data_IF_342541699042
#
_entry.id   IF_342541699042
#
_cell.length_a   1.000
_cell.length_b   1.000
_cell.length_c   1.000
_cell.angle_alpha   90.00
_cell.angle_beta   90.00
_cell.angle_gamma   90.00
#
_symmetry.space_group_name_H-M   'P 1'
#
loop_
_entity.id
_entity.type
_entity.pdbx_description
1 polymer ?
#
# COMPACT_ATOMS: atom_id res chain seq x y z
N UNK A 1 2.92 13.86 -9.48
CA UNK A 1 2.20 13.69 -8.84
C UNK A 1 1.34 11.96 -8.73
N UNK A 2 2.11 11.54 -7.85
CA UNK A 2 0.82 9.95 -8.43
C UNK A 2 -0.24 10.12 -7.87
N UNK A 3 -0.80 10.70 -6.28
CA UNK A 3 -2.16 10.16 -5.96
C UNK A 3 -2.14 11.91 -5.37
N UNK A 4 -3.55 11.30 -4.17
CA UNK A 4 -3.85 12.79 -3.61
C UNK A 4 -2.95 13.08 -2.94
N UNK A 5 -3.33 14.55 -2.49
CA UNK A 5 -2.42 14.97 -1.37
C UNK A 5 -2.14 14.35 -0.14
N UNK A 6 -3.66 14.04 0.26
CA UNK A 6 -3.67 13.18 1.21
C UNK A 6 -3.11 12.02 1.62
N UNK A 7 -2.15 11.33 0.38
CA UNK A 7 -1.42 10.25 0.94
C UNK A 7 0.19 10.34 1.32
N UNK A 8 0.34 9.98 2.37
CA UNK A 8 1.50 9.61 2.59
C UNK A 8 2.28 7.95 2.93
N UNK A 9 3.46 8.15 2.66
CA UNK A 9 3.83 6.62 2.31
C UNK A 9 5.22 6.36 2.75
N UNK A 10 5.68 5.72 4.03
CA UNK A 10 6.72 5.62 4.72
C UNK A 10 7.09 4.48 4.75
N UNK A 11 8.47 3.74 4.56
CA UNK A 11 9.08 2.61 5.15
C UNK A 11 9.69 2.91 6.16
N UNK A 12 9.39 2.20 7.53
CA UNK A 12 9.93 2.57 8.42
C UNK A 12 10.14 1.13 9.44
N UNK A 13 11.84 0.65 8.88
CA UNK A 13 11.77 -0.64 9.19
C UNK A 13 12.40 -0.88 10.88
N UNK A 14 12.41 0.29 11.75
CA UNK A 14 12.12 0.23 12.91
C UNK A 14 11.12 0.34 14.07
N UNK A 15 10.07 0.79 13.22
CA UNK A 15 8.76 0.84 13.97
C UNK A 15 8.43 -0.15 15.11
N UNK A 16 7.97 0.35 15.86
CA UNK A 16 7.89 -0.55 17.26
C UNK A 16 6.95 -1.77 17.32
N UNK A 17 5.88 -1.55 16.47
CA UNK A 17 5.18 -2.90 16.08
C UNK A 17 5.77 -3.77 14.71
N UNK A 18 7.31 -3.63 14.21
CA UNK A 18 7.68 -4.69 13.29
C UNK A 18 9.13 -5.52 14.18
N UNK A 19 8.10 -6.88 14.40
CA UNK A 19 8.32 -8.13 14.94
C UNK A 19 10.61 -8.23 14.13
N UNK A 20 10.27 -7.74 12.83
CA UNK A 20 11.68 -8.25 12.21
C UNK A 20 12.62 -7.44 12.54
N UNK A 21 12.46 -5.79 13.44
CA UNK A 21 12.89 -4.56 13.28
C UNK A 21 14.08 -4.87 13.53
N UNK A 22 15.55 -4.44 11.99
CA UNK A 22 16.70 -4.37 12.65
C UNK A 22 17.27 -3.39 12.45
N UNK A 23 18.14 -2.83 13.34
CA UNK A 23 18.92 -1.51 12.99
C UNK A 23 19.76 -1.55 11.72
N UNK A 24 20.31 -2.23 10.71
CA UNK A 24 20.95 -1.95 10.11
C UNK A 24 20.70 -3.22 8.54
N UNK A 25 20.49 -3.31 7.26
CA UNK A 25 20.28 -3.83 6.50
C UNK A 25 21.26 -5.12 6.06
N UNK A 26 21.04 -5.80 5.47
CA UNK A 26 22.32 -7.03 5.25
C UNK A 26 23.70 -6.37 4.61
N UNK A 27 23.94 -5.18 4.10
CA UNK A 27 24.62 -4.94 3.87
C UNK A 27 25.76 -3.98 4.63
N UNK A 28 25.28 -3.67 6.38
CA UNK A 28 25.47 -3.05 7.40
C UNK A 28 24.95 -1.88 6.98
N UNK A 29 24.22 -1.08 6.01
CA UNK A 29 23.47 0.07 5.97
C UNK A 29 22.55 0.59 7.10
N UNK A 30 22.45 1.75 7.59
CA UNK A 30 21.66 2.10 8.78
C UNK A 30 19.69 2.07 8.64
N UNK A 31 19.25 1.24 9.34
CA UNK A 31 17.94 1.18 8.79
C UNK A 31 17.08 2.91 9.52
N UNK A 32 16.24 3.37 8.90
CA UNK A 32 15.59 4.71 9.51
C UNK A 32 14.34 4.57 8.57
N UNK A 33 13.87 5.22 9.31
CA UNK A 33 12.09 5.83 8.52
C UNK A 33 12.91 6.54 6.95
N UNK A 34 12.22 6.07 6.20
CA UNK A 34 12.27 6.81 4.62
C UNK A 34 11.11 7.51 4.30
N UNK A 35 10.60 8.41 3.75
CA UNK A 35 9.62 8.87 3.43
C UNK A 35 9.58 8.54 1.79
N UNK A 36 8.79 7.33 1.18
CA UNK A 36 8.63 7.07 -0.28
C UNK A 36 7.71 8.15 -0.67
N UNK A 37 6.55 8.05 -0.31
CA UNK A 37 5.39 9.06 -0.90
C UNK A 37 5.38 10.17 -0.01
N UNK A 38 5.35 11.26 0.12
CA UNK A 38 4.46 12.44 0.88
C UNK A 38 3.85 13.26 0.19
N UNK A 39 2.69 13.71 0.25
CA UNK A 39 1.33 14.12 -0.34
C UNK A 39 1.19 13.58 -1.93
N UNK A 40 1.39 12.78 -2.45
CA UNK A 40 0.88 11.96 -3.30
C UNK A 40 1.95 12.19 -4.14
N UNK A 41 3.22 12.50 -4.00
CA UNK A 41 4.36 12.64 -4.93
C UNK A 41 5.22 11.70 -4.38
N UNK A 42 6.09 11.15 -5.71
CA UNK A 42 7.04 10.25 -4.95
C UNK A 42 8.39 11.13 -4.79
N UNK A 43 8.65 10.63 -3.44
CA UNK A 43 10.47 11.68 -3.07
C UNK A 43 11.64 10.81 -3.22
N UNK A 44 11.10 9.33 -2.84
CA UNK A 44 12.30 8.46 -2.48
C UNK A 44 12.28 7.23 -3.14
N UNK A 45 13.17 6.85 -3.29
CA UNK A 45 13.60 5.05 -3.78
C UNK A 45 14.31 4.49 -2.84
N UNK A 46 14.00 3.28 -2.51
CA UNK A 46 15.00 2.65 -1.91
C UNK A 46 15.98 1.69 -3.15
N UNK A 47 17.60 1.89 -1.76
CA UNK A 47 18.58 1.12 -3.22
C UNK A 47 19.22 0.38 -1.55
N UNK A 48 20.12 -0.55 -2.40
CA UNK A 48 21.41 -1.08 -1.62
C UNK A 48 22.52 -0.29 -1.98
N UNK A 49 23.66 -0.88 -2.11
CA UNK A 49 25.17 -0.30 -2.08
C UNK A 49 25.45 -0.10 -3.65
N UNK A 50 25.10 -1.47 -4.07
CA UNK A 50 25.28 -1.54 -5.53
C UNK A 50 24.22 -0.25 -6.31
N UNK A 51 22.71 -0.48 -6.11
CA UNK A 51 22.13 0.38 -6.78
C UNK A 51 22.19 2.08 -6.59
N UNK A 52 22.24 2.21 -5.59
CA UNK A 52 22.88 3.62 -4.82
C UNK A 52 24.14 4.15 -6.04
N UNK A 53 24.97 3.30 -6.26
CA UNK A 53 26.42 3.55 -6.85
C UNK A 53 25.70 4.11 -8.42
N UNK A 54 24.62 3.28 -8.65
CA UNK A 54 24.24 3.21 -10.78
C UNK A 54 23.37 4.35 -10.48
N UNK A 55 22.26 4.91 -9.56
CA UNK A 55 21.54 5.89 -9.40
C UNK A 55 22.38 7.34 -8.50
N UNK A 56 23.77 6.87 -8.10
CA UNK A 56 24.49 7.74 -8.05
C UNK A 56 23.96 8.89 -6.53
N UNK A 57 23.03 8.41 -6.00
CA UNK A 57 22.61 8.29 -4.59
C UNK A 57 23.14 7.64 -3.58
N UNK A 58 22.43 7.74 -1.97
CA UNK A 58 22.87 6.97 -1.01
C UNK A 58 22.23 5.81 -0.38
N UNK A 59 22.98 4.37 -0.32
CA UNK A 59 21.88 3.40 0.20
C UNK A 59 20.94 3.55 1.23
N UNK A 60 19.93 3.27 1.15
CA UNK A 60 18.88 3.46 2.26
C UNK A 60 18.33 2.55 3.47
N UNK A 61 19.02 1.61 3.22
CA UNK A 61 19.28 0.53 4.78
C UNK A 61 17.81 -0.86 4.34
N UNK A 62 17.67 -1.02 3.29
CA UNK A 62 16.96 -1.98 2.34
C UNK A 62 17.35 -3.07 1.48
N UNK A 63 18.86 -3.55 1.73
CA UNK A 63 19.21 -4.49 1.49
C UNK A 63 19.21 -5.80 2.14
N UNK A 64 18.22 -6.87 1.09
CA UNK A 64 18.47 -8.33 1.92
C UNK A 64 19.41 -8.95 1.25
N UNK A 65 19.98 -9.92 2.22
CA UNK A 65 20.93 -10.60 1.78
C UNK A 65 20.76 -11.96 1.40
N UNK A 66 20.90 -12.64 0.11
CA UNK A 66 20.54 -13.64 -0.11
C UNK A 66 22.09 -14.37 -1.08
N UNK A 67 21.27 -15.36 -2.11
CA UNK A 67 22.16 -15.38 -3.34
C UNK A 67 22.45 -14.53 -4.10
N UNK A 68 21.57 -13.37 -3.99
CA UNK A 68 22.11 -12.15 -4.88
C UNK A 68 21.70 -10.76 -3.72
N UNK A 69 22.24 -10.21 -3.63
CA UNK A 69 21.26 -9.32 -2.89
C UNK A 69 19.92 -8.64 -3.72
N UNK A 70 18.90 -8.67 -2.57
CA UNK A 70 17.77 -7.94 -3.22
C UNK A 70 17.42 -6.39 -2.67
N UNK A 71 16.70 -5.40 -2.95
CA UNK A 71 15.96 -4.76 -2.26
C UNK A 71 14.46 -4.83 -1.91
N UNK A 72 14.00 -4.67 -1.16
CA UNK A 72 12.52 -4.57 -0.55
C UNK A 72 12.09 -3.53 0.27
N UNK A 73 10.83 -3.41 0.81
CA UNK A 73 10.71 -2.49 2.13
C UNK A 73 10.85 -3.46 3.34
N UNK A 74 11.07 -2.96 4.45
CA UNK A 74 11.05 -3.29 5.58
C UNK A 74 9.92 -3.44 6.37
N UNK A 75 8.82 -2.48 6.39
CA UNK A 75 7.47 -2.18 7.32
C UNK A 75 6.91 -0.87 6.73
N UNK A 76 5.76 -1.09 5.89
CA UNK A 76 5.11 0.15 5.23
C UNK A 76 4.66 0.72 6.13
N UNK A 77 4.35 1.88 6.50
CA UNK A 77 3.43 3.00 7.01
C UNK A 77 2.55 3.78 6.10
N UNK A 78 1.32 3.38 5.67
CA UNK A 78 0.18 4.46 4.82
C UNK A 78 -0.26 5.01 5.99
N UNK A 79 -0.31 6.64 5.91
CA UNK A 79 -0.49 7.71 6.73
C UNK A 79 -1.50 8.33 5.62
N UNK A 80 -2.74 9.04 6.42
CA UNK A 80 -3.33 10.55 6.01
C UNK A 80 -2.17 11.52 6.19
N UNK A 81 -2.34 12.06 4.95
CA UNK A 81 -1.27 13.64 5.88
C UNK A 81 -2.31 14.61 6.12
N UNK A 82 -1.56 15.30 6.82
CA UNK A 82 -2.62 16.56 7.67
C UNK A 82 -2.24 17.84 6.80
N UNK A 83 -3.98 18.15 6.50
CA UNK A 83 -3.99 19.23 5.64
C UNK A 83 -5.50 18.88 5.53
N UNK A 84 -5.98 20.65 4.79
CA UNK A 84 -7.67 20.49 4.30
C UNK A 84 -7.29 19.47 2.88
N UNK A 85 -7.83 18.41 2.74
CA UNK A 85 -7.84 17.70 1.08
C UNK A 85 -9.64 17.89 0.93
N UNK A 86 -9.73 17.74 -0.52
CA UNK A 86 -10.99 16.74 -0.84
C UNK A 86 -11.44 15.93 -1.21
N UNK A 87 -11.15 15.56 0.19
CA UNK A 87 -11.75 13.84 0.29
C UNK A 87 -13.35 14.14 0.82
N UNK A 88 -14.06 12.57 0.09
CA UNK A 88 -14.93 12.56 0.72
C UNK A 88 -15.16 12.02 2.40
N UNK A 89 -15.23 13.16 3.24
CA UNK A 89 -14.91 13.05 4.60
C UNK A 89 -16.16 12.05 4.79
N UNK A 90 -16.76 11.58 4.68
CA UNK A 90 -18.08 10.80 5.31
C UNK A 90 -18.03 9.83 4.69
N UNK A 91 -17.56 9.41 3.43
CA UNK A 91 -17.03 7.93 3.76
C UNK A 91 -16.28 7.23 4.50
N UNK A 92 -16.65 6.66 5.43
CA UNK A 92 -16.27 5.58 6.43
C UNK A 92 -16.97 4.06 6.70
N UNK A 93 -16.48 2.68 6.30
CA UNK A 93 -16.71 1.43 5.62
C UNK A 93 -17.89 1.53 7.06
N UNK A 94 -17.88 1.56 8.29
CA UNK A 94 -18.36 1.53 9.40
C UNK A 94 -20.12 1.96 9.36
N UNK A 95 -20.16 3.14 9.02
CA UNK A 95 -21.06 3.86 8.85
C UNK A 95 -21.95 4.67 7.65
N UNK A 96 -21.00 3.84 6.35
CA UNK A 96 -21.64 4.31 4.47
C UNK A 96 -22.82 3.55 5.11
N UNK A 97 -24.14 3.97 4.24
CA UNK A 97 -25.09 3.56 3.78
C UNK A 97 -25.08 3.33 2.48
N UNK A 98 -23.73 3.53 1.51
CA UNK A 98 -23.85 3.08 -0.09
C UNK A 98 -23.82 2.01 -0.09
N UNK A 99 -23.66 1.23 -1.56
CA UNK A 99 -23.09 0.39 -1.62
C UNK A 99 -21.49 0.48 -2.15
N UNK A 100 -21.23 -0.54 -1.79
CA UNK A 100 -19.78 -0.84 -1.52
C UNK A 100 -19.03 -1.89 -1.57
N UNK A 101 -17.56 -2.34 -2.25
CA UNK A 101 -17.06 -3.47 -1.82
C UNK A 101 -16.01 -3.47 -0.50
N UNK A 102 -16.34 -4.04 0.18
CA UNK A 102 -14.85 -4.20 1.15
C UNK A 102 -13.87 -5.56 1.03
N UNK A 103 -12.77 -5.38 0.49
CA UNK A 103 -11.79 -6.18 0.45
C UNK A 103 -11.06 -6.66 1.31
N UNK A 104 -11.19 -7.81 2.21
CA UNK A 104 -10.71 -8.40 3.47
C UNK A 104 -9.37 -8.47 3.18
N UNK A 105 -9.13 -9.56 2.06
CA UNK A 105 -7.99 -10.40 1.69
C UNK A 105 -7.60 -9.74 0.06
N UNK A 106 -6.58 -10.43 -0.16
CA UNK A 106 -5.88 -10.12 -1.65
C UNK A 106 -4.91 -11.38 -1.80
N UNK A 107 -5.31 -12.28 -3.12
CA UNK A 107 -4.80 -13.60 -2.96
C UNK A 107 -3.99 -13.72 -3.97
N UNK A 108 -2.94 -14.41 -4.03
CA UNK A 108 -1.81 -14.61 -5.24
C UNK A 108 -1.28 -13.35 -5.67
N UNK A 109 -0.99 -12.38 -4.59
CA UNK A 109 -0.29 -11.18 -5.04
C UNK A 109 1.00 -11.25 -5.86
N UNK A 110 1.89 -12.39 -5.45
CA UNK A 110 3.39 -12.50 -6.64
C UNK A 110 2.66 -12.99 -7.62
N UNK A 111 1.39 -13.35 -8.36
CA UNK A 111 1.41 -14.14 -9.31
C UNK A 111 0.29 -12.69 -10.59
N UNK A 112 -0.47 -12.26 -9.71
CA UNK A 112 -0.99 -11.11 -10.40
C UNK A 112 -1.01 -10.11 -10.23
N UNK A 113 0.70 -9.63 -9.88
CA UNK A 113 1.42 -8.14 -10.12
C UNK A 113 1.92 -8.18 -11.19
N UNK A 114 1.55 -7.54 -12.15
CA UNK A 114 3.22 -7.51 -13.15
C UNK A 114 3.31 -5.85 -12.71
N UNK A 115 4.54 -6.00 -11.79
CA UNK A 115 5.29 -4.78 -11.37
C UNK A 115 5.78 -3.53 -12.61
N UNK A 116 6.17 -4.01 -13.80
CA UNK A 116 7.16 -3.75 -14.69
C UNK A 116 5.64 -2.82 -16.05
N UNK A 117 4.77 -3.59 -15.72
CA UNK A 117 3.53 -2.63 -16.45
C UNK A 117 2.69 -2.24 -15.71
N UNK A 118 2.66 -2.34 -14.51
CA UNK A 118 1.96 -1.26 -12.99
C UNK A 118 0.38 -1.87 -13.26
N UNK A 119 0.19 -3.38 -13.92
CA UNK A 119 -1.15 -3.78 -13.98
C UNK A 119 -1.71 -4.75 -12.48
N UNK A 120 -2.63 -5.57 -12.37
CA UNK A 120 -2.72 -6.20 -11.47
C UNK A 120 -3.74 -6.88 -11.63
N UNK A 121 -3.94 -8.30 -11.49
CA UNK A 121 -5.44 -8.80 -11.47
C UNK A 121 -5.18 -9.95 -10.25
N UNK A 122 -5.94 -9.59 -9.35
CA UNK A 122 -5.99 -10.77 -8.16
C UNK A 122 -7.16 -10.65 -7.28
N UNK A 123 -7.25 -11.96 -7.09
CA UNK A 123 -8.11 -12.78 -6.49
C UNK A 123 -8.75 -12.43 -5.14
N UNK A 124 -9.65 -11.64 -4.57
CA UNK A 124 -9.96 -11.34 -3.14
C UNK A 124 -11.40 -12.25 -2.73
N UNK A 125 -11.11 -11.93 -1.45
CA UNK A 125 -12.18 -12.24 -0.51
C UNK A 125 -12.61 -11.18 -0.05
N UNK A 126 -13.86 -10.85 0.67
CA UNK A 126 -14.29 -10.04 0.82
C UNK A 126 -15.88 -9.46 1.49
N UNK A 127 -16.44 -8.40 1.36
CA UNK A 127 -18.07 -7.98 1.10
C UNK A 127 -18.61 -7.31 0.46
N UNK A 128 -19.68 -7.35 0.00
CA UNK A 128 -20.16 -6.45 -0.83
C UNK A 128 -21.55 -5.82 0.63
N UNK A 129 -21.26 -4.51 0.95
CA UNK A 129 -22.02 -3.82 1.60
C UNK A 129 -23.17 -3.03 0.66
N UNK A 130 -24.44 -3.04 0.96
CA UNK A 130 -26.05 -2.72 -0.05
C UNK A 130 -26.64 -2.32 1.05
N UNK A 131 -26.92 -0.65 1.09
CA UNK A 131 -27.57 -0.64 2.31
C UNK A 131 -27.13 -1.31 3.82
N UNK A 132 -28.46 -1.57 4.26
CA UNK A 132 -28.05 -2.23 5.36
C UNK A 132 -27.88 -4.07 5.39
N UNK A 133 -27.92 -4.69 4.08
CA UNK A 133 -26.97 -5.77 3.61
C UNK A 133 -25.61 -6.29 3.80
N UNK A 134 -25.39 -6.93 4.40
CA UNK A 134 -23.77 -7.32 3.88
C UNK A 134 -24.07 -8.98 3.18
N UNK A 135 -23.18 -8.77 2.18
CA UNK A 135 -23.15 -10.35 1.34
C UNK A 135 -21.83 -10.68 1.31
N UNK A 136 -21.94 -11.84 1.69
CA UNK A 136 -20.18 -12.57 1.48
C UNK A 136 -19.91 -12.66 -0.26
N UNK A 137 -18.68 -12.09 -0.57
CA UNK A 137 -17.88 -12.43 -1.68
C UNK A 137 -16.70 -13.21 -1.51
N UNK A 138 -16.95 -14.26 -2.05
CA UNK A 138 -15.72 -15.31 -2.18
C UNK A 138 -15.18 -15.50 -3.90
N UNK A 139 -13.81 -15.63 -3.94
CA UNK A 139 -13.31 -15.88 -4.88
C UNK A 139 -13.45 -14.93 -6.47
N UNK A 140 -13.72 -13.36 -6.13
CA UNK A 140 -14.21 -12.53 -7.14
C UNK A 140 -12.74 -12.31 -7.26
N UNK A 141 -12.76 -11.35 -8.52
CA UNK A 141 -11.35 -10.60 -8.97
C UNK A 141 -11.06 -9.14 -9.33
N UNK A 142 -10.64 -8.62 -8.72
CA UNK A 142 -10.32 -7.28 -8.80
C UNK A 142 -9.20 -7.05 -9.76
N UNK A 143 -8.91 -6.03 -10.72
CA UNK A 143 -8.36 -6.00 -11.79
C UNK A 143 -7.85 -4.19 -11.98
N UNK A 144 -7.30 -3.75 -12.02
CA UNK A 144 -6.67 -2.66 -12.67
C UNK A 144 -5.31 -2.14 -12.44
N UNK A 145 -4.58 -0.90 -12.48
CA UNK A 145 -3.80 -0.57 -13.23
C UNK A 145 -3.30 0.29 -11.77
N UNK A 146 -2.19 0.51 -10.99
CA UNK A 146 -1.45 0.81 -9.98
C UNK A 146 -1.70 2.25 -10.11
N UNK A 147 -1.04 2.89 -10.95
CA UNK A 147 -1.60 4.47 -10.91
C UNK A 147 -2.97 4.97 -11.10
N UNK A 148 -3.81 4.07 -11.80
CA UNK A 148 -5.16 4.82 -12.08
C UNK A 148 -5.67 3.80 -10.70
N UNK A 149 -5.47 3.37 -9.85
CA UNK A 149 -5.63 3.21 -8.16
C UNK A 149 -5.27 4.22 -7.62
N UNK A 150 -3.78 4.91 -7.23
CA UNK A 150 -3.46 5.92 -7.05
C UNK A 150 -4.12 7.22 -6.85
N UNK A 151 -4.58 7.08 -8.73
CA UNK A 151 -5.07 8.55 -9.03
C UNK A 151 -6.53 8.28 -8.12
N UNK A 152 -7.39 7.71 -8.29
CA UNK A 152 -9.07 7.62 -7.91
C UNK A 152 -8.51 6.78 -6.49
N UNK A 153 -7.95 7.22 -5.45
CA UNK A 153 -8.07 6.88 -3.90
C UNK A 153 -9.24 8.17 -3.53
N UNK A 154 -10.26 8.49 -3.25
CA UNK A 154 -10.96 9.11 -2.33
C UNK A 154 -11.20 9.51 -1.12
N UNK A 155 -10.98 8.43 -0.19
CA UNK A 155 -10.54 8.43 0.94
C UNK A 155 -9.48 7.59 1.92
N UNK A 156 -9.36 8.28 2.62
CA UNK A 156 -7.98 7.59 3.89
C UNK A 156 -9.13 8.03 5.09
N UNK A 157 -8.75 6.64 5.69
CA UNK A 157 -9.73 6.60 7.29
C UNK A 157 -8.62 7.17 8.16
N UNK A 158 -9.42 7.27 9.33
CA UNK A 158 -8.53 7.52 10.25
C UNK A 158 -7.65 6.46 11.38
N UNK A 159 -8.92 5.31 11.56
CA UNK A 159 -7.50 4.20 11.80
C UNK A 159 -7.47 3.40 10.98
N UNK A 160 -6.01 3.14 12.00
CA UNK A 160 -5.12 2.16 11.60
C UNK A 160 -4.97 0.45 11.57
N UNK A 161 -5.17 -0.43 10.43
CA UNK A 161 -5.22 -1.93 11.17
C UNK A 161 -3.31 -2.26 11.05
N UNK A 162 -2.66 -2.95 12.03
CA UNK A 162 -1.43 -3.64 11.92
C UNK A 162 -1.75 -4.80 11.23
N UNK A 163 -0.56 -5.16 10.10
CA UNK A 163 -0.73 -6.45 9.58
C UNK A 163 1.00 -6.83 9.78
N UNK A 164 1.73 -7.95 9.03
CA UNK A 164 2.42 -8.72 9.51
C UNK A 164 3.64 -7.40 8.32
N UNK A 165 3.43 -6.99 7.30
CA UNK A 165 4.20 -5.94 6.38
C UNK A 165 4.45 -5.05 6.66
N UNK A 166 3.27 -4.27 7.70
CA UNK A 166 3.20 -2.53 7.87
C UNK A 166 1.82 -2.34 8.43
N UNK A 167 1.83 -0.70 8.86
CA UNK A 167 0.58 -0.29 8.98
C UNK A 167 -0.30 0.38 8.07
N UNK A 168 -1.39 0.24 7.70
CA UNK A 168 -2.57 0.77 6.85
C UNK A 168 -3.82 1.57 6.95
N UNK A 169 -4.31 2.58 7.21
CA UNK A 169 -5.81 2.77 7.16
C UNK A 169 -7.18 1.96 6.36
N UNK A 170 -8.14 1.69 6.60
CA UNK A 170 -8.75 1.51 5.40
C UNK A 170 -8.77 2.69 4.20
N UNK A 171 -8.96 2.68 2.68
CA UNK A 171 -8.41 3.07 1.34
C UNK A 171 -9.87 3.34 0.91
N UNK A 172 -10.31 4.21 0.60
CA UNK A 172 -11.37 4.08 -0.63
C UNK A 172 -10.96 4.73 -2.20
N UNK A 173 -11.63 3.64 -2.84
CA UNK A 173 -10.97 3.89 -4.30
C UNK A 173 -12.35 4.19 -5.10
N UNK A 174 -12.22 4.94 -6.59
CA UNK A 174 -13.44 4.91 -7.02
C UNK A 174 -12.85 3.70 -8.49
N UNK A 175 -14.02 3.45 -9.06
CA UNK A 175 -13.93 2.90 -9.94
C UNK A 175 -13.11 1.39 -10.59
N UNK A 176 -12.63 1.06 -9.56
CA UNK A 176 -11.49 -0.63 -9.83
C UNK A 176 -12.74 -1.71 -10.54
N UNK A 177 -12.25 -2.23 -11.70
CA UNK A 177 -12.95 -3.66 -12.10
C UNK A 177 -13.14 -4.72 -11.28
N UNK A 178 -14.32 -5.55 -10.84
CA UNK A 178 -14.62 -6.48 -10.23
C UNK A 178 -15.14 -7.11 -10.99
N UNK A 179 -15.19 -8.44 -11.08
CA UNK A 179 -15.56 -9.63 -11.44
C UNK A 179 -15.54 -10.24 -10.70
N UNK A 180 -16.77 -11.53 -10.68
CA UNK A 180 -17.12 -12.78 -9.72
C UNK A 180 -17.87 -13.54 -10.72
N UNK A 181 -18.37 -14.54 -9.91
CA UNK A 181 -19.39 -15.64 -10.73
C UNK A 181 -20.54 -15.32 -9.49
N UNK A 182 -21.52 -14.94 -11.00
CA UNK A 182 -23.05 -14.45 -10.12
C UNK A 182 -23.86 -15.39 -9.95
#
# INVERSE_FOLDING_TARGET
>A
KLSTEALNIYDDGLHEKNISSSPFDGEGTPTKRLCLINKGKIENFIHSESTARIFKTIPTGHAGLGSKVSVSPDWLVVEKSNGDYDLKTSLNHLNYDGEFVYIEELNAIHAGVRASQGSFSLPFDGWLYKNTTKISIESATIAGDIKYLFKNIVNIESNQEVTTSGVSPHIWVDQLSITGDS
#
